data_IF_956845200720
#
_entry.id   IF_956845200720
#
_cell.length_a   1.000
_cell.length_b   1.000
_cell.length_c   1.000
_cell.angle_alpha   90.00
_cell.angle_beta   90.00
_cell.angle_gamma   90.00
#
_symmetry.space_group_name_H-M   'P 1'
#
loop_
_entity.id
_entity.type
_entity.pdbx_description
1 polymer ?
#
# COMPACT_ATOMS: atom_id res chain seq x y z
N UNK A 1 -57.01 -29.26 -43.97
CA UNK A 1 -56.77 -29.90 -42.47
C UNK A 1 -55.31 -29.17 -42.38
N UNK A 2 -54.93 -28.00 -42.27
CA UNK A 2 -53.78 -27.58 -42.28
C UNK A 2 -53.36 -27.40 -40.58
N UNK A 3 -52.25 -28.35 -39.95
CA UNK A 3 -51.64 -28.57 -38.87
C UNK A 3 -51.06 -27.11 -38.53
N UNK A 4 -50.74 -25.53 -37.78
CA UNK A 4 -50.05 -25.24 -37.41
C UNK A 4 -49.17 -25.39 -36.29
N UNK A 5 -47.95 -25.58 -36.61
CA UNK A 5 -46.86 -26.02 -35.52
C UNK A 5 -46.71 -24.48 -34.64
N UNK A 6 -46.90 -24.33 -33.11
CA UNK A 6 -46.24 -23.14 -32.68
C UNK A 6 -45.00 -23.35 -32.23
N UNK A 7 -43.87 -22.72 -32.23
CA UNK A 7 -42.80 -22.48 -31.52
C UNK A 7 -42.61 -21.51 -30.80
N UNK A 8 -42.65 -22.62 -29.87
CA UNK A 8 -42.36 -21.51 -28.55
C UNK A 8 -40.82 -21.26 -28.10
N UNK A 9 -40.11 -20.21 -28.45
CA UNK A 9 -38.80 -19.66 -28.35
C UNK A 9 -38.71 -19.55 -26.88
N UNK A 10 -37.53 -20.25 -25.95
CA UNK A 10 -37.24 -20.00 -24.67
C UNK A 10 -36.05 -18.67 -24.90
N UNK A 11 -36.38 -17.66 -24.58
CA UNK A 11 -35.93 -16.98 -24.07
C UNK A 11 -34.68 -17.00 -22.31
N UNK A 12 -33.24 -17.74 -23.43
CA UNK A 12 -32.89 -17.81 -21.84
C UNK A 12 -31.65 -16.22 -21.74
N UNK A 13 -33.09 -15.67 -20.29
CA UNK A 13 -31.80 -14.68 -19.98
C UNK A 13 -30.68 -14.91 -19.10
N UNK A 14 -29.61 -14.50 -19.71
CA UNK A 14 -28.45 -14.00 -18.77
C UNK A 14 -28.32 -12.74 -17.84
N UNK A 15 -28.42 -13.66 -16.72
CA UNK A 15 -28.08 -12.86 -15.76
C UNK A 15 -26.66 -12.28 -15.30
N UNK A 16 -26.08 -11.09 -15.91
CA UNK A 16 -25.04 -11.07 -15.84
C UNK A 16 -24.61 -10.58 -14.34
N UNK A 17 -24.38 -11.49 -13.36
CA UNK A 17 -23.77 -10.92 -11.87
C UNK A 17 -22.57 -10.06 -11.98
N UNK A 18 -23.02 -8.99 -11.97
CA UNK A 18 -22.24 -7.83 -11.57
C UNK A 18 -21.41 -7.82 -10.08
N UNK A 19 -20.42 -8.46 -10.23
CA UNK A 19 -19.89 -8.49 -8.94
C UNK A 19 -19.60 -7.11 -8.12
N UNK A 20 -20.50 -6.86 -7.22
CA UNK A 20 -20.18 -5.83 -6.33
C UNK A 20 -18.65 -5.82 -6.09
N UNK A 21 -17.85 -5.66 -6.29
CA UNK A 21 -16.44 -5.16 -5.85
C UNK A 21 -16.65 -4.28 -4.96
N UNK A 22 -16.45 -4.61 -3.59
CA UNK A 22 -16.75 -3.73 -2.40
C UNK A 22 -15.52 -2.91 -2.53
N UNK A 23 -15.47 -1.45 -2.93
CA UNK A 23 -14.86 -0.42 -2.87
C UNK A 23 -14.08 -0.64 -1.68
N UNK A 24 -12.67 -0.55 -1.14
CA UNK A 24 -11.58 -0.17 -0.47
C UNK A 24 -12.27 1.03 -0.05
N UNK A 25 -12.60 1.51 1.10
CA UNK A 25 -12.58 2.78 1.72
C UNK A 25 -12.83 3.12 2.73
N UNK A 26 -11.60 3.92 3.41
CA UNK A 26 -11.77 3.98 4.83
C UNK A 26 -12.33 4.81 5.31
N UNK A 27 -12.86 4.59 6.97
CA UNK A 27 -13.77 5.67 7.80
C UNK A 27 -13.18 6.19 8.35
N UNK A 28 -13.00 7.08 8.01
CA UNK A 28 -12.15 8.20 9.12
C UNK A 28 -12.95 9.00 10.26
N UNK A 29 -14.05 8.92 10.45
CA UNK A 29 -14.73 8.76 11.37
C UNK A 29 -14.00 7.98 12.58
N UNK A 30 -14.28 6.63 12.15
CA UNK A 30 -13.42 5.53 12.89
C UNK A 30 -12.06 6.07 13.31
N UNK A 31 -11.36 5.99 12.36
CA UNK A 31 -9.76 6.59 12.51
C UNK A 31 -10.02 7.52 13.10
N UNK A 32 -10.29 8.56 13.52
CA UNK A 32 -10.32 9.85 14.42
C UNK A 32 -10.66 9.14 16.03
N UNK A 33 -11.04 8.48 15.88
CA UNK A 33 -11.32 7.68 17.15
C UNK A 33 -10.41 7.11 17.57
N UNK A 34 -10.29 6.31 16.91
CA UNK A 34 -8.88 5.19 16.81
C UNK A 34 -7.86 6.33 17.32
N UNK A 35 -7.59 7.18 16.25
CA UNK A 35 -6.30 7.81 16.56
C UNK A 35 -6.43 8.60 18.50
N UNK A 36 -7.59 9.72 18.56
CA UNK A 36 -7.30 10.31 19.79
C UNK A 36 -7.28 9.25 20.77
N UNK A 37 -7.77 8.16 21.05
CA UNK A 37 -7.93 6.97 21.81
C UNK A 37 -6.61 6.69 22.17
N UNK A 38 -5.79 6.34 21.22
CA UNK A 38 -4.45 6.02 21.78
C UNK A 38 -3.43 6.77 21.46
N UNK A 39 -3.54 8.35 20.87
CA UNK A 39 -2.24 8.89 20.13
C UNK A 39 -2.78 9.93 20.94
N UNK A 40 -3.74 10.48 21.43
CA UNK A 40 -4.59 11.89 21.92
C UNK A 40 -4.83 12.75 20.37
N UNK A 41 -5.07 14.02 20.78
CA UNK A 41 -5.42 14.82 19.83
C UNK A 41 -4.28 15.38 18.94
N UNK A 42 -3.10 15.33 19.13
CA UNK A 42 -2.19 16.12 18.93
C UNK A 42 -1.52 16.32 17.20
N UNK A 43 -1.90 14.91 16.59
CA UNK A 43 -1.99 14.41 15.47
C UNK A 43 -3.56 14.62 14.50
N UNK A 44 -4.23 14.92 15.12
CA UNK A 44 -5.83 14.91 14.08
C UNK A 44 -5.69 16.17 13.19
N UNK A 45 -4.56 16.63 13.06
CA UNK A 45 -4.63 18.06 11.92
C UNK A 45 -3.70 16.92 10.80
N UNK A 46 -2.62 16.36 10.67
CA UNK A 46 -2.32 14.95 9.93
C UNK A 46 -2.98 14.04 9.76
N UNK A 47 -3.88 13.53 10.24
CA UNK A 47 -4.75 13.09 9.81
C UNK A 47 -6.03 13.28 8.71
N UNK A 48 -6.83 14.94 9.32
CA UNK A 48 -7.27 15.68 8.30
C UNK A 48 -6.40 15.88 7.44
N UNK A 49 -5.43 16.32 7.06
CA UNK A 49 -4.30 16.62 5.73
C UNK A 49 -4.32 15.28 5.02
N UNK A 50 -4.10 14.06 5.69
CA UNK A 50 -4.09 12.81 5.06
C UNK A 50 -5.75 12.68 4.17
N UNK A 51 -6.65 12.52 4.86
CA UNK A 51 -8.11 12.81 4.40
C UNK A 51 -8.29 13.52 3.38
N UNK A 52 -7.88 14.61 3.22
CA UNK A 52 -7.68 15.83 2.43
C UNK A 52 -6.96 15.69 1.16
N UNK A 53 -5.71 14.87 0.98
CA UNK A 53 -4.88 14.66 -0.06
C UNK A 53 -5.79 13.08 -0.56
N UNK A 54 -6.62 12.27 0.09
CA UNK A 54 -6.96 11.20 -0.51
C UNK A 54 -7.89 12.01 -1.26
N UNK A 55 -9.00 12.38 -0.55
CA UNK A 55 -10.50 12.64 -1.30
C UNK A 55 -10.26 13.65 -2.79
N UNK A 56 -8.98 14.69 -2.83
CA UNK A 56 -8.30 15.20 -3.82
C UNK A 56 -7.60 14.38 -4.83
N UNK A 57 -7.16 12.93 -4.12
CA UNK A 57 -6.47 12.29 -5.27
C UNK A 57 -7.69 11.52 -6.01
N UNK A 58 -9.03 11.34 -5.73
CA UNK A 58 -9.59 9.99 -5.97
C UNK A 58 -9.89 10.00 -7.80
N UNK A 59 -10.46 11.30 -8.35
CA UNK A 59 -9.87 11.20 -9.50
C UNK A 59 -9.22 11.48 -10.38
N UNK A 60 -7.69 11.07 -9.61
CA UNK A 60 -6.84 12.18 -10.49
C UNK A 60 -6.18 10.64 -11.10
N UNK A 61 -5.43 10.72 -12.36
CA UNK A 61 -5.03 9.90 -13.25
C UNK A 61 -3.75 8.94 -12.07
N UNK A 62 -3.53 7.58 -12.05
CA UNK A 62 -2.31 6.75 -11.50
C UNK A 62 -1.46 7.61 -11.45
N UNK A 63 -0.41 8.27 -11.87
CA UNK A 63 0.92 8.65 -11.99
C UNK A 63 0.55 9.39 -10.63
N UNK A 64 -0.47 10.88 -10.69
CA UNK A 64 -1.03 11.71 -9.98
C UNK A 64 -0.97 11.38 -8.71
N UNK A 65 -1.77 10.22 -8.50
CA UNK A 65 -1.82 9.46 -7.08
C UNK A 65 -0.75 9.02 -6.69
N UNK A 66 0.26 7.86 -7.12
CA UNK A 66 1.23 8.00 -6.55
C UNK A 66 1.99 9.36 -6.35
N UNK A 67 2.42 9.79 -6.90
CA UNK A 67 3.35 11.01 -6.73
C UNK A 67 2.75 12.04 -5.38
N UNK A 68 1.36 11.83 -5.08
CA UNK A 68 0.63 12.86 -3.77
C UNK A 68 0.56 11.94 -2.89
N UNK A 69 0.81 10.85 -3.04
CA UNK A 69 0.91 10.11 -1.73
C UNK A 69 2.06 10.15 -1.53
N UNK A 70 3.03 9.57 -2.30
CA UNK A 70 4.81 9.56 -1.98
C UNK A 70 5.27 10.81 -1.73
N UNK A 71 4.85 11.98 -1.92
CA UNK A 71 5.14 13.46 -1.42
C UNK A 71 4.46 13.87 -0.24
N UNK A 72 3.17 13.27 0.20
CA UNK A 72 2.47 13.31 1.36
C UNK A 72 3.30 13.17 2.67
N UNK A 73 3.74 11.66 2.17
CA UNK A 73 4.21 11.07 3.75
C UNK A 73 5.99 11.23 3.51
N UNK A 74 6.68 11.69 2.66
CA UNK A 74 8.32 11.54 2.40
C UNK A 74 7.75 13.42 3.23
N UNK A 75 6.98 14.31 2.89
CA UNK A 75 7.35 15.61 3.79
C UNK A 75 6.42 15.74 5.37
N UNK A 76 5.73 15.00 5.36
CA UNK A 76 4.70 15.12 6.70
C UNK A 76 4.87 14.22 8.22
N UNK A 77 5.74 12.83 7.94
CA UNK A 77 6.31 12.18 8.80
C UNK A 77 8.03 12.14 8.74
N UNK A 78 8.83 12.20 9.84
CA UNK A 78 9.58 12.26 10.18
C UNK A 78 10.18 10.75 9.97
N UNK A 79 11.50 10.61 9.41
CA UNK A 79 11.88 9.10 9.92
C UNK A 79 12.62 9.05 11.12
N UNK A 80 11.87 7.91 11.99
CA UNK A 80 13.14 7.66 13.07
C UNK A 80 12.69 5.87 13.27
N UNK A 81 13.61 5.48 14.11
CA UNK A 81 13.73 3.96 14.08
C UNK A 81 12.70 3.60 15.09
N UNK A 82 12.31 2.31 14.51
CA UNK A 82 11.85 1.23 15.52
C UNK A 82 11.95 1.61 17.31
N UNK A 83 12.69 1.17 17.65
CA UNK A 83 13.40 1.07 18.66
C UNK A 83 13.24 2.38 19.63
N UNK A 84 13.05 3.63 18.99
CA UNK A 84 12.93 5.23 19.47
C UNK A 84 11.84 4.99 19.72
N UNK A 85 10.42 4.87 18.46
CA UNK A 85 8.72 4.75 18.68
C UNK A 85 8.79 3.72 19.58
N UNK A 86 8.63 2.58 19.05
CA UNK A 86 7.87 1.32 20.22
C UNK A 86 8.88 1.25 21.29
N UNK A 87 10.00 0.86 21.09
CA UNK A 87 11.01 -0.02 22.37
C UNK A 87 11.29 -1.01 21.36
N UNK A 88 11.16 -1.70 20.50
CA UNK A 88 10.98 -2.59 19.66
C UNK A 88 12.07 -2.32 18.34
N UNK A 89 12.76 -3.55 18.13
CA UNK A 89 13.72 -3.65 17.14
C UNK A 89 13.33 -3.90 15.69
N UNK A 90 11.73 -4.05 15.00
CA UNK A 90 10.92 -4.26 14.19
C UNK A 90 9.73 -4.49 14.23
N UNK A 91 8.92 -3.10 14.20
CA UNK A 91 7.59 -3.23 14.32
C UNK A 91 7.03 -2.24 13.15
N UNK A 92 6.12 -3.43 12.73
CA UNK A 92 5.07 -2.32 11.47
C UNK A 92 4.26 -1.89 11.56
N UNK A 93 3.96 -0.49 11.85
CA UNK A 93 2.97 0.21 11.68
C UNK A 93 2.13 0.40 11.05
N UNK A 94 0.52 0.25 11.36
CA UNK A 94 -0.15 0.36 10.76
C UNK A 94 -0.66 1.93 10.35
N UNK A 95 -1.28 2.26 9.25
CA UNK A 95 -1.11 3.94 8.65
C UNK A 95 -1.75 4.87 9.74
N UNK A 96 -2.50 4.50 10.90
CA UNK A 96 -3.16 4.98 11.76
C UNK A 96 -1.80 5.12 12.82
N UNK A 97 -1.30 4.23 13.09
CA UNK A 97 -0.16 4.19 14.15
C UNK A 97 0.91 5.32 13.73
N UNK A 98 1.32 4.52 11.99
CA UNK A 98 2.15 6.23 12.17
C UNK A 98 1.83 7.63 11.90
N UNK A 99 0.69 7.97 11.34
CA UNK A 99 -0.24 8.90 11.71
C UNK A 99 -0.24 9.49 12.92
N UNK A 100 -0.26 8.65 13.89
CA UNK A 100 -0.20 8.83 15.18
C UNK A 100 0.67 8.99 16.30
N UNK A 101 1.76 8.56 15.64
CA UNK A 101 3.06 8.92 16.36
C UNK A 101 3.48 10.35 15.29
N UNK A 102 3.62 10.52 14.06
CA UNK A 102 3.50 11.38 13.14
C UNK A 102 5.56 10.86 12.83
N UNK A 103 5.74 10.10 13.00
CA UNK A 103 7.00 9.22 12.76
C UNK A 103 7.33 7.73 12.33
N UNK A 104 7.81 7.42 11.60
CA UNK A 104 8.30 5.80 11.62
C UNK A 104 9.23 5.34 10.45
N UNK A 105 9.52 4.33 10.36
CA UNK A 105 10.49 3.74 9.80
C UNK A 105 10.08 3.26 7.85
N UNK A 106 11.21 2.59 7.10
CA UNK A 106 10.66 2.77 5.97
C UNK A 106 9.63 1.53 5.32
N UNK A 107 9.43 0.33 6.34
CA UNK A 107 8.10 -0.31 6.16
C UNK A 107 7.14 0.55 6.64
N UNK A 108 6.79 1.57 7.70
CA UNK A 108 6.07 2.46 8.17
C UNK A 108 5.40 3.28 6.66
N UNK A 109 6.40 3.59 6.28
CA UNK A 109 6.08 4.52 4.70
C UNK A 109 5.99 3.84 3.93
N UNK A 110 6.23 2.48 3.80
CA UNK A 110 5.47 1.55 2.67
C UNK A 110 4.57 1.30 2.42
N UNK A 111 4.30 1.01 3.75
CA UNK A 111 2.62 0.62 4.04
C UNK A 111 1.47 1.59 4.27
N UNK A 112 1.98 2.65 4.41
CA UNK A 112 0.96 3.93 4.36
C UNK A 112 0.61 4.51 3.08
N UNK A 113 1.62 3.99 2.01
CA UNK A 113 1.27 4.49 0.34
C UNK A 113 0.52 3.47 0.19
N UNK A 114 1.17 2.03 0.79
CA UNK A 114 0.47 0.79 0.08
C UNK A 114 -0.87 0.95 0.44
N UNK A 115 -1.69 1.20 1.56
CA UNK A 115 -3.25 1.33 1.73
C UNK A 115 -3.85 2.51 1.15
N UNK A 116 -3.44 3.89 1.22
CA UNK A 116 -3.27 5.07 0.64
C UNK A 116 -3.95 4.98 -0.35
N UNK A 117 -3.10 3.96 -1.78
CA UNK A 117 -3.22 3.95 -3.35
C UNK A 117 -4.46 2.65 -3.43
N UNK A 118 -4.40 1.95 -1.95
CA UNK A 118 -5.71 0.96 -2.50
C UNK A 118 -6.94 1.46 -2.24
N UNK A 119 -7.20 3.03 -1.09
CA UNK A 119 -7.91 3.62 -1.28
C UNK A 119 -8.34 4.49 -2.04
N UNK A 120 -7.68 4.83 -2.91
CA UNK A 120 -7.44 5.55 -4.25
C UNK A 120 -7.63 5.20 -5.33
N UNK A 121 -7.98 3.64 -4.86
CA UNK A 121 -8.67 2.63 -6.37
C UNK A 121 -7.85 1.95 -7.27
N UNK A 122 -6.13 1.84 -6.53
CA UNK A 122 -5.14 1.22 -7.27
C UNK A 122 -5.31 -0.53 -6.83
N UNK A 123 -5.17 -0.82 -7.88
CA UNK A 123 -6.01 -2.46 -7.71
C UNK A 123 -4.86 -3.21 -6.81
N UNK A 124 -5.09 -4.30 -5.88
CA UNK A 124 -3.70 -4.37 -5.42
C UNK A 124 -2.54 -5.63 -6.24
N UNK A 125 -2.96 -5.76 -7.28
CA UNK A 125 -2.37 -6.96 -8.58
C UNK A 125 -1.48 -5.58 -8.88
N UNK A 126 -1.38 -4.63 -8.87
CA UNK A 126 -0.30 -3.19 -9.17
C UNK A 126 0.58 -3.00 -8.08
N UNK A 127 0.24 -3.19 -6.61
CA UNK A 127 1.41 -3.21 -5.65
C UNK A 127 2.19 -3.80 -4.76
N UNK A 128 3.06 -4.16 -4.99
CA UNK A 128 3.82 -4.54 -4.03
C UNK A 128 4.92 -4.28 -3.57
N UNK A 129 5.23 -4.16 -1.56
CA UNK A 129 6.05 -4.42 -0.97
C UNK A 129 6.89 -4.93 -1.06
N UNK A 130 8.23 -4.51 -1.27
CA UNK A 130 9.40 -4.91 -1.51
C UNK A 130 10.43 -4.77 -0.64
N UNK A 131 10.86 -5.40 -0.39
CA UNK A 131 12.14 -5.93 0.82
C UNK A 131 13.67 -6.07 -0.03
N UNK A 132 14.28 -4.66 0.22
CA UNK A 132 15.02 -5.02 -0.09
C UNK A 132 16.88 -4.72 0.43
N UNK A 133 17.68 -5.36 0.05
CA UNK A 133 18.92 -4.25 0.23
C UNK A 133 19.44 -3.25 -0.34
N UNK A 134 19.66 -2.20 0.22
CA UNK A 134 19.56 -0.66 -0.40
C UNK A 134 21.08 -0.22 -0.20
N UNK A 135 21.85 -0.01 -0.72
CA UNK A 135 23.12 0.51 -0.86
C UNK A 135 23.05 1.98 -0.73
N UNK A 136 23.86 2.78 0.18
CA UNK A 136 24.32 4.18 0.80
C UNK A 136 25.45 4.05 0.66
N UNK A 137 26.10 5.75 0.09
CA UNK A 137 27.21 6.22 0.72
C UNK A 137 27.65 6.18 1.67
N UNK A 138 28.29 5.74 2.83
CA UNK A 138 29.07 6.05 4.37
C UNK A 138 29.90 6.61 4.07
N UNK A 139 30.35 7.41 5.56
CA UNK A 139 31.68 7.87 5.30
C UNK A 139 32.91 6.80 5.23
N UNK A 140 32.67 5.52 5.44
CA UNK A 140 34.14 4.51 5.11
C UNK A 140 33.77 4.15 3.91
N UNK A 141 33.06 4.68 3.21
CA UNK A 141 32.41 3.41 1.94
C UNK A 141 31.33 3.13 1.88
N UNK A 142 30.63 2.53 0.77
CA UNK A 142 29.19 2.18 0.88
C UNK A 142 28.83 0.88 1.62
N UNK A 143 27.84 0.75 2.51
CA UNK A 143 27.00 0.03 3.49
C UNK A 143 25.87 -0.37 2.78
N UNK A 144 25.66 -1.48 2.95
CA UNK A 144 24.43 -2.50 2.54
C UNK A 144 23.13 -2.29 4.02
N UNK A 145 22.05 -2.23 4.05
CA UNK A 145 21.09 -2.13 4.57
C UNK A 145 19.47 -2.41 4.56
N UNK A 146 19.24 -3.43 5.21
CA UNK A 146 18.06 -3.23 5.08
C UNK A 146 17.11 -2.31 4.81
N UNK A 147 15.85 -2.39 3.89
CA UNK A 147 14.78 -1.52 3.71
C UNK A 147 13.52 -2.26 3.36
N UNK A 148 12.91 -1.25 3.26
CA UNK A 148 11.18 -2.04 2.38
C UNK A 148 11.22 -0.37 1.05
N UNK A 149 10.61 -0.22 0.30
CA UNK A 149 9.82 0.07 -0.66
C UNK A 149 8.83 -0.54 -1.56
N UNK A 150 7.74 0.60 -1.66
CA UNK A 150 6.80 0.12 -2.41
C UNK A 150 6.69 -0.02 -3.96
N UNK A 151 6.80 -0.68 -4.71
CA UNK A 151 6.19 -0.75 -6.29
C UNK A 151 5.18 -0.98 -6.81
N UNK A 152 4.85 0.22 -7.75
CA UNK A 152 3.67 0.19 -8.73
C UNK A 152 4.00 -0.64 -10.03
N UNK A 153 3.29 -1.18 -10.37
CA UNK A 153 3.30 -2.16 -11.74
C UNK A 153 1.87 -1.62 -12.79
N UNK A 154 2.53 -0.63 -13.67
CA UNK A 154 1.12 -0.60 -14.86
C UNK A 154 0.57 -1.82 -15.04
N UNK A 155 1.34 -2.62 -15.33
CA UNK A 155 0.73 -3.43 -16.11
C UNK A 155 1.82 -4.83 -15.46
N UNK A 156 1.55 -6.31 -15.73
CA UNK A 156 1.92 -7.18 -14.67
C UNK A 156 3.40 -7.83 -15.20
N UNK A 157 3.75 -6.80 -16.25
CA UNK A 157 5.32 -7.05 -16.84
C UNK A 157 6.02 -5.56 -17.12
N UNK A 158 5.27 -4.76 -16.24
CA UNK A 158 5.98 -3.48 -16.40
C UNK A 158 7.59 -3.16 -15.56
N UNK A 159 8.18 -2.90 -15.78
CA UNK A 159 8.99 -2.49 -15.11
C UNK A 159 8.52 -1.19 -14.17
N UNK A 160 8.34 -1.74 -12.67
CA UNK A 160 8.02 -0.92 -11.71
C UNK A 160 8.14 0.36 -11.33
N UNK A 161 7.87 0.98 -10.87
CA UNK A 161 7.91 2.50 -10.33
C UNK A 161 8.06 2.24 -8.79
N UNK A 162 9.00 2.59 -8.27
CA UNK A 162 9.61 2.72 -6.99
C UNK A 162 9.05 3.90 -6.11
N UNK A 163 8.66 3.43 -5.53
CA UNK A 163 7.86 4.84 -3.97
C UNK A 163 9.12 4.49 -3.28
N UNK A 164 9.37 5.24 -2.61
CA UNK A 164 10.77 5.72 -1.45
C UNK A 164 10.54 6.56 -0.59
N UNK A 165 11.33 6.45 0.61
CA UNK A 165 11.68 7.52 1.76
C UNK A 165 12.86 7.99 1.62
N UNK A 166 13.90 7.13 1.56
CA UNK A 166 15.13 7.50 1.37
C UNK A 166 15.44 8.01 0.04
N UNK A 167 14.96 7.58 -1.20
CA UNK A 167 15.32 8.46 -2.72
C UNK A 167 13.67 8.99 -3.00
N UNK A 168 13.50 9.82 -2.70
CA UNK A 168 11.98 10.95 -2.82
C UNK A 168 11.36 11.06 -4.13
N UNK A 169 12.49 10.85 -5.25
CA UNK A 169 12.00 10.53 -6.95
C UNK A 169 11.60 9.22 -7.01
N UNK A 170 10.14 9.01 -7.19
CA UNK A 170 9.72 7.94 -8.31
C UNK A 170 10.41 8.11 -9.67
N UNK A 171 10.88 6.57 -9.83
CA UNK A 171 11.49 5.95 -10.63
C UNK A 171 11.45 4.62 -11.07
N UNK A 172 11.82 4.25 -12.25
CA UNK A 172 11.45 2.83 -12.50
C UNK A 172 12.74 1.97 -11.78
N UNK A 173 12.18 0.88 -11.57
CA UNK A 173 13.38 0.19 -10.63
C UNK A 173 14.31 -0.80 -11.59
N UNK A 174 14.71 -0.33 -13.02
CA UNK A 174 15.74 -0.46 -13.47
C UNK A 174 16.66 0.65 -13.78
N UNK A 175 16.18 1.86 -13.32
CA UNK A 175 17.06 2.99 -12.61
C UNK A 175 17.66 2.99 -11.06
N UNK A 176 17.28 2.33 -10.49
CA UNK A 176 17.59 2.07 -8.61
C UNK A 176 18.68 0.74 -8.83
N UNK A 177 19.33 0.99 -9.30
CA UNK A 177 20.71 0.27 -9.18
C UNK A 177 21.15 0.33 -7.77
N UNK A 178 20.70 1.33 -7.10
CA UNK A 178 21.00 0.80 -5.47
C UNK A 178 19.99 -0.04 -4.28
N UNK A 179 19.03 -0.42 -4.87
CA UNK A 179 18.11 -1.72 -4.46
C UNK A 179 18.54 -3.10 -5.18
N UNK A 180 18.37 -4.02 -4.17
CA UNK A 180 18.81 -5.23 -4.46
C UNK A 180 17.56 -5.86 -4.13
N UNK A 181 16.48 -6.38 -4.57
CA UNK A 181 15.44 -7.02 -4.42
C UNK A 181 15.53 -8.36 -3.57
N UNK A 182 15.18 -8.99 -2.44
CA UNK A 182 15.42 -9.75 -1.82
C UNK A 182 14.15 -10.70 -1.95
N UNK A 183 12.35 -10.31 -1.28
CA UNK A 183 11.47 -10.62 -2.01
C UNK A 183 9.84 -9.19 -2.10
N UNK A 184 9.00 -9.91 -2.02
CA UNK A 184 7.75 -8.98 -2.72
C UNK A 184 6.79 -9.58 -1.91
N UNK A 185 5.61 -8.86 -1.72
CA UNK A 185 4.51 -8.92 -1.05
C UNK A 185 3.35 -8.08 -1.02
N UNK A 186 2.32 -8.50 -0.85
CA UNK A 186 0.98 -8.15 -0.79
C UNK A 186 -0.02 -8.58 -0.11
N UNK A 187 -1.22 -8.10 -0.14
CA UNK A 187 -2.42 -8.62 0.70
C UNK A 187 -3.11 -10.37 -0.25
N UNK A 188 -2.24 -10.17 -1.69
CA UNK A 188 -3.05 -11.41 -2.67
C UNK A 188 -1.65 -12.46 -2.47
N UNK A 189 -0.46 -12.31 -1.82
CA UNK A 189 0.66 -13.60 -1.80
C UNK A 189 1.81 -12.87 -1.55
N UNK A 190 3.24 -14.09 -1.75
CA UNK A 190 4.80 -13.20 -1.77
C UNK A 190 5.10 -14.05 -2.85
N UNK A 191 6.09 -13.37 -3.19
CA UNK A 191 6.94 -13.78 -4.37
C UNK A 191 8.57 -13.51 -3.83
N UNK A 192 9.75 -14.70 -4.65
CA UNK A 192 10.70 -14.30 -4.16
C UNK A 192 11.16 -13.03 -5.28
N UNK A 193 11.89 -12.27 -4.87
CA UNK A 193 12.45 -10.54 -5.46
C UNK A 193 11.43 -10.04 -6.13
N UNK A 194 11.36 -9.51 -7.38
CA UNK A 194 10.22 -9.01 -7.96
C UNK A 194 9.33 -10.18 -9.03
N UNK A 195 9.51 -11.38 -9.10
CA UNK A 195 9.49 -12.91 -9.96
C UNK A 195 7.72 -12.80 -9.65
N UNK A 196 7.28 -13.41 -11.18
CA UNK A 196 5.82 -13.47 -10.83
C UNK A 196 5.30 -14.86 -10.28
N UNK A 197 6.20 -15.93 -9.63
CA UNK A 197 5.60 -16.94 -9.22
C UNK A 197 5.14 -16.74 -7.35
N UNK A 198 3.83 -17.02 -7.25
CA UNK A 198 3.67 -16.35 -5.63
C UNK A 198 3.94 -17.18 -4.94
N UNK A 199 4.46 -17.57 -3.76
CA UNK A 199 4.19 -18.67 -2.95
C UNK A 199 3.01 -18.51 -1.86
N UNK A 200 2.77 -19.37 -1.27
CA UNK A 200 1.55 -19.60 -0.37
C UNK A 200 2.22 -19.52 1.44
N UNK A 201 3.13 -19.38 1.14
CA UNK A 201 4.19 -18.36 2.61
C UNK A 201 3.70 -17.55 3.06
N UNK A 202 3.58 -17.20 4.58
CA UNK A 202 3.24 -15.84 4.92
C UNK A 202 4.12 -15.10 5.60
N UNK A 203 4.02 -14.06 5.92
CA UNK A 203 4.96 -13.06 6.37
C UNK A 203 4.28 -13.11 8.23
N UNK A 204 4.93 -13.26 8.97
CA UNK A 204 3.91 -13.66 10.18
C UNK A 204 3.53 -11.62 10.90
N UNK A 205 4.76 -11.07 10.65
CA UNK A 205 4.63 -9.47 10.92
C UNK A 205 3.51 -9.11 10.01
N UNK A 206 3.42 -8.92 8.86
CA UNK A 206 2.35 -9.10 7.78
C UNK A 206 1.05 -9.24 7.62
N UNK A 207 0.57 -10.85 8.31
CA UNK A 207 -0.23 -11.09 9.02
C UNK A 207 -0.91 -10.69 10.72
N UNK A 208 0.12 -10.44 11.47
CA UNK A 208 -0.10 -9.10 12.08
C UNK A 208 -0.37 -8.08 12.04
N UNK A 209 -0.07 -7.33 11.08
CA UNK A 209 -0.57 -5.67 11.00
C UNK A 209 -1.71 -5.88 9.90
N UNK A 210 -2.05 -6.50 9.35
CA UNK A 210 -3.09 -6.85 8.07
C UNK A 210 -4.29 -7.19 9.31
N UNK A 211 -4.18 -8.01 10.37
CA UNK A 211 -4.90 -8.28 11.52
C UNK A 211 -5.79 -7.08 12.53
N UNK A 212 -4.58 -5.89 12.73
CA UNK A 212 -4.79 -4.57 13.59
C UNK A 212 -4.92 -3.86 11.89
N UNK A 213 -4.70 -3.71 11.28
CA UNK A 213 -5.04 -2.75 10.20
C UNK A 213 -6.78 -2.94 10.10
N UNK A 214 -7.10 -4.07 9.84
CA UNK A 214 -8.42 -4.57 9.92
C UNK A 214 -9.62 -4.11 10.74
N UNK A 215 -8.81 -4.25 12.25
CA UNK A 215 -9.49 -3.67 13.55
C UNK A 215 -9.79 -2.07 13.45
N UNK A 216 -8.89 -1.29 13.30
CA UNK A 216 -8.65 0.32 12.46
C UNK A 216 -9.56 0.23 11.18
N UNK A 217 -10.45 -0.39 10.57
CA UNK A 217 -11.14 -0.18 9.44
C UNK A 217 -10.29 0.01 8.03
N UNK A 218 -9.16 -0.44 7.91
CA UNK A 218 -8.53 -0.33 6.69
C UNK A 218 -8.70 -1.63 5.65
N UNK A 219 -10.38 -1.83 5.48
CA UNK A 219 -10.69 -3.26 4.53
C UNK A 219 -11.72 -2.41 3.57
#
# INVERSE_FOLDING_TARGET
>A
MLSRLLVIGALTGVLALCGLETAFGLDFDRLQQVLISRFGPGQAGLLADWQKMLANGKNAAEPDKLRRVNDFFNRRIVFDDDISIWGQTDYWATPIELIGQGRGDCEDFSIAKYYSLLDLGIPVSKLRLVYVKARQEGPAGPILQAHMVLAYYATPNADPLVLDNLNTEIRPASRRTDLAPIFSFNSAGLWQGTGNQSSKSNLSRWQDLLARARAESFE
#
